data_IF_167837551234
#
_entry.id   IF_167837551234
#
_cell.length_a   1.000
_cell.length_b   1.000
_cell.length_c   1.000
_cell.angle_alpha   90.00
_cell.angle_beta   90.00
_cell.angle_gamma   90.00
#
_symmetry.space_group_name_H-M   'P 1'
#
loop_
_entity.id
_entity.type
_entity.pdbx_description
1 polymer ?
#
# COMPACT_ATOMS: atom_id res chain seq x y z
N UNK A 1 4.14 -15.43 11.67
CA UNK A 1 2.88 -14.90 11.54
C UNK A 1 2.21 -15.09 10.85
N UNK A 2 1.25 -15.19 10.19
CA UNK A 2 -0.17 -15.05 8.98
C UNK A 2 -0.25 -13.57 8.94
N UNK A 3 0.19 -12.81 7.80
CA UNK A 3 -0.37 -11.78 7.24
C UNK A 3 -1.09 -11.36 6.03
N UNK A 4 -1.94 -10.93 6.43
CA UNK A 4 -2.97 -10.46 4.92
C UNK A 4 -2.55 -8.72 4.75
N UNK A 5 -1.87 -8.71 3.68
CA UNK A 5 -1.77 -7.33 2.89
C UNK A 5 -2.60 -6.94 2.09
N UNK A 6 -3.17 -5.98 2.24
CA UNK A 6 -4.29 -5.18 1.39
C UNK A 6 -3.73 -4.14 0.61
N UNK A 7 -3.15 -3.77 -0.37
CA UNK A 7 -2.73 -2.65 -1.42
C UNK A 7 -3.81 -3.02 -3.02
N UNK A 8 -3.11 -1.41 -3.30
CA UNK A 8 -3.42 -1.72 -4.86
C UNK A 8 -1.99 -2.46 -5.60
N UNK A 9 -2.97 -3.41 -6.47
CA UNK A 9 -1.81 -3.82 -7.35
C UNK A 9 -1.38 -3.58 -8.65
N UNK A 10 -1.33 -2.15 -8.31
CA UNK A 10 -0.52 -0.89 -9.48
C UNK A 10 1.22 -1.19 -9.91
N UNK A 11 1.71 0.07 -10.42
CA UNK A 11 3.03 0.21 -10.96
C UNK A 11 3.22 1.50 -9.81
N UNK A 12 2.30 1.67 -9.53
CA UNK A 12 2.03 3.00 -8.74
C UNK A 12 3.26 2.55 -7.25
N UNK A 13 4.01 3.82 -6.62
CA UNK A 13 4.83 3.56 -6.20
C UNK A 13 4.51 3.11 -4.32
N UNK A 14 3.30 2.70 -3.84
CA UNK A 14 2.64 1.99 -2.60
C UNK A 14 2.57 0.59 -3.34
N UNK A 15 1.49 0.17 -4.31
CA UNK A 15 1.64 -1.22 -4.66
C UNK A 15 3.43 -1.91 -4.58
N UNK A 16 3.84 -1.68 -5.38
CA UNK A 16 5.25 -1.76 -5.48
C UNK A 16 5.88 -1.96 -4.05
N UNK A 17 5.96 -0.84 -2.55
CA UNK A 17 6.34 -1.15 -1.69
C UNK A 17 5.89 -2.00 -0.90
N UNK A 18 3.97 -2.20 -1.25
CA UNK A 18 3.41 -3.51 0.15
C UNK A 18 4.17 -4.29 -0.31
N UNK A 19 3.86 -4.83 -1.61
CA UNK A 19 4.74 -6.45 -2.17
C UNK A 19 6.15 -6.66 -2.34
N UNK A 20 6.93 -5.68 -2.23
CA UNK A 20 8.43 -5.72 -1.61
C UNK A 20 8.58 -6.18 -0.31
N UNK A 21 7.53 -5.15 0.56
CA UNK A 21 7.62 -5.78 1.91
C UNK A 21 7.05 -6.90 2.15
N UNK A 22 6.31 -7.06 1.63
CA UNK A 22 6.02 -8.70 1.77
C UNK A 22 6.51 -10.07 1.65
N UNK A 23 7.24 -9.59 0.52
CA UNK A 23 8.45 -10.01 0.06
C UNK A 23 9.51 -10.67 1.10
N UNK A 24 9.96 -9.09 1.58
CA UNK A 24 11.15 -9.16 2.81
C UNK A 24 10.21 -10.09 4.10
N UNK A 25 9.11 -10.08 4.02
CA UNK A 25 8.68 -10.77 5.01
C UNK A 25 8.58 -12.07 5.37
N UNK A 26 8.37 -12.59 4.47
CA UNK A 26 8.46 -14.16 3.76
C UNK A 26 9.78 -14.58 4.25
N UNK A 27 10.93 -13.76 3.56
CA UNK A 27 12.58 -14.09 3.93
C UNK A 27 12.33 -13.92 5.26
N UNK A 28 11.90 -13.33 6.35
CA UNK A 28 12.14 -13.65 7.63
C UNK A 28 10.99 -14.39 8.23
N UNK A 29 10.25 -15.41 7.65
CA UNK A 29 9.68 -16.96 8.20
C UNK A 29 8.05 -16.26 8.34
N UNK A 30 7.46 -15.08 7.66
CA UNK A 30 5.88 -15.27 7.77
C UNK A 30 5.11 -15.67 6.38
N UNK A 31 4.15 -16.14 6.88
CA UNK A 31 3.02 -16.92 5.71
C UNK A 31 2.06 -15.09 5.24
N UNK A 32 1.83 -14.77 3.87
CA UNK A 32 1.74 -13.65 3.64
C UNK A 32 -0.01 -13.91 2.72
N UNK A 33 -0.58 -13.30 2.72
CA UNK A 33 -1.59 -13.61 2.10
C UNK A 33 -2.16 -12.32 1.20
N UNK A 34 -1.81 -11.93 0.23
CA UNK A 34 -2.33 -10.62 -0.44
C UNK A 34 -3.62 -10.53 -0.99
N UNK A 35 -4.29 -9.64 -0.69
CA UNK A 35 -5.87 -9.11 -0.79
C UNK A 35 -5.93 -7.93 -1.70
N UNK A 36 -6.27 -8.29 -3.23
CA UNK A 36 -6.73 -7.27 -4.12
C UNK A 36 -7.31 -7.30 -5.40
N UNK A 37 -8.02 -6.43 -5.99
CA UNK A 37 -8.87 -6.84 -6.93
C UNK A 37 -7.62 -7.46 -7.90
N UNK A 38 -6.65 -7.67 -8.65
CA UNK A 38 -5.47 -7.88 -9.18
C UNK A 38 -4.56 -8.53 -8.28
N UNK A 39 -3.67 -9.40 -8.74
CA UNK A 39 -2.50 -9.81 -8.51
C UNK A 39 -1.81 -8.27 -8.84
N UNK A 40 -0.72 -8.57 -7.50
CA UNK A 40 0.03 -7.09 -7.39
C UNK A 40 1.23 -7.37 -8.56
N UNK A 41 1.47 -6.29 -9.29
CA UNK A 41 2.96 -5.82 -10.48
C UNK A 41 4.00 -6.85 -10.41
N UNK A 42 4.44 -7.42 -8.54
CA UNK A 42 5.50 -7.38 -8.48
C UNK A 42 5.67 -9.06 -8.04
N UNK A 43 4.17 -9.64 -7.81
CA UNK A 43 4.14 -10.82 -6.78
C UNK A 43 4.55 -11.79 -7.61
N UNK A 44 5.89 -12.86 -7.35
CA UNK A 44 6.10 -13.94 -7.70
C UNK A 44 5.14 -15.13 -7.40
N UNK A 45 5.17 -15.69 -8.09
CA UNK A 45 4.15 -17.43 -7.74
C UNK A 45 5.02 -18.09 -7.35
N UNK A 46 6.47 -18.43 -7.24
CA UNK A 46 6.98 -19.26 -6.81
C UNK A 46 8.01 -19.63 -5.46
N UNK A 47 6.87 -18.80 -4.36
CA UNK A 47 7.01 -19.03 -2.63
C UNK A 47 6.11 -19.52 -2.49
N UNK A 48 6.33 -21.15 -1.64
CA UNK A 48 5.25 -21.46 -1.12
C UNK A 48 4.62 -20.38 0.51
N UNK A 49 4.97 -19.72 0.95
CA UNK A 49 4.75 -18.97 1.70
C UNK A 49 3.68 -17.79 1.21
N UNK A 50 3.24 -17.50 -0.41
CA UNK A 50 2.62 -16.01 -0.31
C UNK A 50 2.20 -16.65 -1.18
N UNK A 51 0.26 -16.38 -1.04
CA UNK A 51 -0.93 -16.50 -1.35
C UNK A 51 -1.43 -15.18 -1.73
N UNK A 52 -2.15 -15.45 -3.06
CA UNK A 52 -3.16 -14.63 -3.36
C UNK A 52 -4.58 -14.60 -3.64
N UNK A 53 -5.39 -13.72 -3.33
CA UNK A 53 -6.90 -13.88 -2.70
C UNK A 53 -7.60 -12.71 -3.34
N UNK A 54 -8.16 -12.56 -4.96
CA UNK A 54 -8.33 -11.54 -5.84
C UNK A 54 -10.11 -11.36 -4.86
N UNK A 55 -10.14 -10.04 -4.95
CA UNK A 55 -11.08 -10.08 -4.48
C UNK A 55 -12.08 -9.11 -5.49
N UNK A 56 -13.28 -10.34 -6.29
CA UNK A 56 -14.06 -10.24 -7.21
C UNK A 56 -15.51 -9.56 -6.33
N UNK A 57 -16.32 -8.10 -7.09
CA UNK A 57 -17.46 -7.94 -6.75
C UNK A 57 -18.18 -8.17 -7.95
N UNK A 58 -19.15 -9.04 -7.32
CA UNK A 58 -20.22 -9.82 -8.09
C UNK A 58 -21.36 -8.35 -9.06
N UNK A 59 -21.42 -8.38 -9.81
CA UNK A 59 -22.46 -7.45 -10.67
C UNK A 59 -23.54 -7.68 -10.13
N UNK A 60 -24.58 -6.77 -10.07
CA UNK A 60 -25.72 -7.01 -9.39
C UNK A 60 -26.75 -5.28 -10.12
N UNK A 61 -27.88 -6.03 -10.50
CA UNK A 61 -28.23 -5.05 -11.72
C UNK A 61 -29.01 -3.72 -11.39
N UNK A 62 -28.91 -3.64 -9.87
CA UNK A 62 -29.28 -2.54 -9.54
C UNK A 62 -27.94 -1.56 -8.85
N UNK A 63 -27.11 -1.99 -8.30
CA UNK A 63 -25.71 -1.36 -8.56
C UNK A 63 -24.60 0.15 -8.97
N UNK A 64 -25.26 0.93 -9.41
CA UNK A 64 -25.01 1.78 -10.24
C UNK A 64 -23.30 2.16 -10.33
N UNK A 65 -23.33 1.52 -9.13
CA UNK A 65 -21.21 2.17 -8.54
C UNK A 65 -21.03 0.30 -7.96
N UNK A 66 -20.21 -0.45 -8.26
CA UNK A 66 -19.62 -1.64 -7.50
C UNK A 66 -18.89 -1.35 -6.24
N UNK A 67 -19.69 -2.20 -5.27
CA UNK A 67 -19.23 -1.71 -4.18
C UNK A 67 -17.80 -2.59 -3.47
N UNK A 68 -16.73 -1.70 -4.17
CA UNK A 68 -15.31 -2.92 -3.59
C UNK A 68 -14.84 -2.65 -2.24
N UNK A 69 -15.11 -1.68 -1.41
CA UNK A 69 -15.40 -2.07 0.28
C UNK A 69 -16.24 -3.21 0.99
N UNK A 70 -16.67 -3.47 0.34
CA UNK A 70 -17.64 -4.11 0.76
C UNK A 70 -17.76 -5.47 0.49
N UNK A 71 -17.15 -5.25 -0.83
CA UNK A 71 -16.17 -6.82 -1.29
C UNK A 71 -14.75 -7.15 -0.81
N UNK A 72 -14.28 -6.08 -0.39
CA UNK A 72 -13.14 -6.17 0.30
C UNK A 72 -13.48 -7.20 1.19
N UNK A 73 -13.78 -6.20 2.17
CA UNK A 73 -14.06 -6.82 3.70
C UNK A 73 -14.98 -7.82 3.82
N UNK A 74 -15.89 -8.12 2.96
CA UNK A 74 -16.69 -9.77 2.94
C UNK A 74 -15.44 -10.64 2.74
N UNK A 75 -14.25 -10.48 1.77
CA UNK A 75 -12.79 -10.82 0.90
C UNK A 75 -12.18 -11.12 2.57
N UNK A 76 -11.59 -10.63 3.12
CA UNK A 76 -10.99 -10.35 4.29
C UNK A 76 -11.57 -10.90 5.36
N UNK A 77 -12.72 -11.01 5.66
CA UNK A 77 -13.41 -11.82 6.68
C UNK A 77 -13.09 -13.47 6.57
N UNK A 78 -13.86 -14.30 5.15
CA UNK A 78 -12.96 -15.00 4.45
C UNK A 78 -11.69 -15.87 4.78
N UNK A 79 -10.65 -14.64 4.23
CA UNK A 79 -9.39 -15.11 3.76
C UNK A 79 -8.90 -15.16 5.62
N UNK A 80 -9.74 -14.55 6.34
CA UNK A 80 -8.95 -14.81 7.75
C UNK A 80 -8.99 -15.76 8.78
N UNK A 81 -10.46 -16.06 8.76
CA UNK A 81 -10.91 -17.33 9.12
C UNK A 81 -10.81 -18.72 8.34
N UNK A 82 -10.37 -18.59 6.95
CA UNK A 82 -9.88 -19.84 6.32
C UNK A 82 -8.64 -20.47 6.71
N UNK A 83 -7.58 -19.38 7.14
CA UNK A 83 -6.16 -19.65 7.31
C UNK A 83 -5.63 -18.92 8.77
N UNK A 84 -6.43 -18.56 9.12
CA UNK A 84 -6.41 -17.78 10.53
C UNK A 84 -5.46 -17.09 10.74
N UNK A 85 -5.41 -15.85 9.66
CA UNK A 85 -4.62 -14.70 9.75
C UNK A 85 -4.43 -13.79 11.13
N UNK A 86 -3.21 -13.67 11.24
CA UNK A 86 -3.01 -13.27 12.82
C UNK A 86 -2.83 -11.30 12.56
N UNK A 87 -2.77 -10.88 11.82
CA UNK A 87 -2.60 -9.78 11.45
C UNK A 87 -3.04 -9.25 9.86
N UNK A 88 -3.82 -7.69 9.97
CA UNK A 88 -3.93 -6.83 8.76
C UNK A 88 -3.15 -6.16 8.55
N UNK A 89 -2.46 -5.62 7.68
CA UNK A 89 -1.45 -4.60 7.03
C UNK A 89 -2.11 -4.05 5.67
N UNK A 90 -2.74 -2.86 6.15
CA UNK A 90 -3.11 -2.37 4.88
C UNK A 90 -2.50 -1.62 4.22
N UNK A 91 -2.13 -0.96 3.38
CA UNK A 91 -1.92 0.55 2.56
C UNK A 91 -2.95 1.30 2.27
N UNK A 92 -3.03 2.27 2.58
CA UNK A 92 -4.12 3.35 2.40
C UNK A 92 -5.42 3.17 3.32
N UNK A 93 -5.48 4.85 3.92
CA UNK A 93 -6.51 5.18 4.47
C UNK A 93 -8.00 4.64 4.21
N UNK A 94 -8.05 5.05 2.71
CA UNK A 94 -9.11 4.67 1.77
C UNK A 94 -9.15 4.13 0.91
N UNK A 95 -9.52 2.98 0.63
CA UNK A 95 -10.77 2.24 0.96
C UNK A 95 -10.20 1.35 1.94
N UNK A 96 -9.11 1.32 2.12
CA UNK A 96 -8.42 -0.36 3.02
C UNK A 96 -8.73 -0.05 3.83
N UNK A 97 -7.80 1.06 4.44
CA UNK A 97 -8.09 0.50 6.29
C UNK A 97 -9.76 0.42 6.79
N UNK A 98 -10.34 1.49 5.57
CA UNK A 98 -11.77 1.45 6.11
C UNK A 98 -12.33 0.04 5.85
N UNK A 99 -11.96 -0.76 4.73
CA UNK A 99 -12.73 -2.02 4.67
C UNK A 99 -12.08 -3.28 5.82
N UNK A 100 -11.20 -3.00 5.94
CA UNK A 100 -10.25 -3.69 7.17
C UNK A 100 -11.09 -3.82 8.61
N UNK A 101 -11.25 -2.51 8.56
CA UNK A 101 -11.95 -2.22 9.92
C UNK A 101 -13.81 -2.81 10.30
N UNK A 102 -14.30 -2.82 8.80
CA UNK A 102 -15.81 -3.28 8.67
C UNK A 102 -15.32 -4.87 8.88
N UNK A 103 -14.31 -4.97 8.02
CA UNK A 103 -13.83 -7.13 8.39
C UNK A 103 -14.03 -7.04 9.99
N UNK A 104 -12.69 -6.37 10.72
CA UNK A 104 -12.66 -6.36 11.84
C UNK A 104 -13.87 -6.41 13.19
N UNK A 105 -14.31 -5.54 12.60
CA UNK A 105 -15.95 -5.63 13.46
C UNK A 105 -17.16 -7.02 13.07
N UNK A 106 -17.11 -7.57 11.72
CA UNK A 106 -17.60 -8.56 11.71
C UNK A 106 -17.33 -10.02 11.96
N UNK A 107 -15.70 -9.84 12.23
CA UNK A 107 -14.83 -10.74 12.93
C UNK A 107 -15.19 -10.86 14.44
N UNK A 108 -15.28 -9.90 15.02
CA UNK A 108 -15.53 -9.44 16.56
C UNK A 108 -16.39 -9.87 16.95
N UNK A 109 -17.84 -9.76 16.07
CA UNK A 109 -19.22 -10.95 16.39
C UNK A 109 -18.80 -11.71 16.59
N UNK A 110 -18.10 -12.66 15.86
CA UNK A 110 -18.00 -14.12 16.18
C UNK A 110 -16.74 -14.57 16.76
N UNK A 111 -16.50 -13.93 17.57
CA UNK A 111 -15.35 -14.06 18.78
C UNK A 111 -13.73 -13.82 18.07
N UNK A 112 -13.86 -13.21 17.00
CA UNK A 112 -12.39 -13.70 16.65
C UNK A 112 -11.52 -12.05 16.40
N UNK A 113 -10.72 -11.69 16.97
CA UNK A 113 -9.97 -10.58 16.95
C UNK A 113 -8.58 -9.49 16.44
N UNK A 114 -8.59 -9.24 15.10
CA UNK A 114 -7.46 -9.16 14.67
C UNK A 114 -7.36 -7.88 13.81
N UNK A 115 -5.69 -7.25 14.84
CA UNK A 115 -5.18 -6.29 14.83
C UNK A 115 -4.97 -5.62 13.06
N UNK A 116 -5.17 -4.52 13.25
CA UNK A 116 -4.96 -3.34 12.27
C UNK A 116 -3.28 -2.65 11.91
N UNK A 117 -2.83 -3.29 11.08
CA UNK A 117 -1.68 -1.42 10.89
C UNK A 117 -2.03 -0.61 9.66
N UNK A 118 -2.40 -0.27 9.55
CA UNK A 118 -2.13 1.12 8.72
C UNK A 118 -1.16 2.21 8.35
N UNK A 119 -0.83 1.71 6.93
CA UNK A 119 0.42 2.16 6.28
C UNK A 119 0.15 3.95 5.38
N UNK A 120 0.40 4.94 5.60
CA UNK A 120 -0.20 6.02 4.77
C UNK A 120 0.94 5.87 4.05
N UNK A 121 0.34 6.77 2.61
CA UNK A 121 1.83 6.73 1.56
C UNK A 121 1.69 7.98 0.80
N UNK A 122 0.74 9.63 0.98
CA UNK A 122 1.10 10.18 1.15
C UNK A 122 -0.49 10.34 0.13
N UNK A 123 -0.86 10.46 -0.50
CA UNK A 123 -1.88 10.53 -2.04
C UNK A 123 -3.26 10.48 -1.15
N UNK A 124 -3.43 9.19 -0.66
CA UNK A 124 -5.01 9.05 0.87
C UNK A 124 -4.81 10.42 1.52
N UNK A 125 -4.19 11.19 1.64
CA UNK A 125 -3.92 11.84 2.78
C UNK A 125 -3.91 13.39 1.62
N UNK A 126 -3.28 13.78 1.09
CA UNK A 126 -2.98 14.78 0.37
C UNK A 126 -4.15 15.15 -0.87
N UNK A 127 -4.15 14.43 -1.97
CA UNK A 127 -5.21 14.54 -2.48
C UNK A 127 -6.53 14.36 -1.71
N UNK A 128 -6.62 12.47 -2.45
CA UNK A 128 -7.85 11.99 -1.88
C UNK A 128 -8.45 12.24 -0.58
N UNK A 129 -7.85 12.24 0.35
CA UNK A 129 -8.08 12.47 1.97
C UNK A 129 -8.80 13.86 2.13
N UNK A 130 -8.10 14.25 1.26
CA UNK A 130 -7.89 16.28 1.45
C UNK A 130 -9.89 16.87 0.61
N UNK A 131 -10.32 16.26 0.10
CA UNK A 131 -11.28 16.35 -0.46
C UNK A 131 -12.56 16.28 0.47
N UNK A 132 -12.99 17.26 0.66
CA UNK A 132 -14.33 17.27 1.83
C UNK A 132 -15.10 16.33 2.00
N UNK A 133 -15.36 15.44 0.60
CA UNK A 133 -16.39 14.22 0.81
C UNK A 133 -15.95 13.16 1.69
N UNK A 134 -14.30 12.91 1.34
CA UNK A 134 -13.86 12.03 2.06
C UNK A 134 -12.99 12.07 3.44
N UNK A 135 -12.71 12.98 3.99
CA UNK A 135 -12.28 13.64 5.06
C UNK A 135 -12.54 12.88 6.30
N UNK A 136 -14.11 12.60 6.01
CA UNK A 136 -14.57 11.95 7.54
C UNK A 136 -14.44 10.68 7.62
N UNK A 137 -13.99 10.23 6.45
CA UNK A 137 -13.82 8.68 6.40
C UNK A 137 -12.04 8.36 6.99
N UNK A 138 -11.44 9.23 6.07
CA UNK A 138 -10.39 9.18 6.66
C UNK A 138 -9.82 9.16 8.08
N UNK A 139 -10.23 10.51 8.55
CA UNK A 139 -10.47 10.11 9.86
C UNK A 139 -10.96 9.41 10.76
N UNK A 140 -11.82 8.38 10.51
CA UNK A 140 -12.35 7.40 11.34
C UNK A 140 -11.98 6.51 10.45
N UNK A 141 -10.83 5.86 9.64
CA UNK A 141 -10.52 4.98 9.53
C UNK A 141 -8.72 4.63 9.96
N UNK A 142 -7.94 6.26 9.89
CA UNK A 142 -6.93 6.18 10.59
C UNK A 142 -7.42 5.90 12.29
N UNK A 143 -8.05 6.70 13.15
CA UNK A 143 -8.21 6.73 14.37
C UNK A 143 -9.16 4.77 14.57
N UNK A 144 -9.25 4.29 13.64
CA UNK A 144 -9.85 2.80 14.06
C UNK A 144 -8.94 1.68 13.50
N UNK A 145 -7.47 1.93 13.29
CA UNK A 145 -6.43 1.29 12.91
C UNK A 145 -5.50 0.86 14.36
N UNK A 146 -5.21 0.29 14.80
CA UNK A 146 -4.62 -0.11 15.78
C UNK A 146 -3.52 0.36 15.72
N UNK A 147 -1.85 0.22 15.06
CA UNK A 147 -1.28 1.21 14.52
C UNK A 147 -0.84 1.51 13.40
N UNK A 148 -1.02 2.92 13.11
CA UNK A 148 -0.58 4.06 12.25
C UNK A 148 0.69 4.39 11.92
N UNK A 149 1.23 3.69 10.78
CA UNK A 149 2.95 3.77 9.94
C UNK A 149 2.28 5.04 8.77
N UNK A 150 3.42 5.78 8.60
CA UNK A 150 3.29 6.68 7.47
C UNK A 150 4.71 6.74 6.75
N UNK A 151 5.36 6.95 5.89
CA UNK A 151 6.79 7.11 4.78
C UNK A 151 7.53 8.23 5.66
N UNK A 152 7.07 8.94 5.63
CA UNK A 152 8.29 10.35 6.08
C UNK A 152 7.67 11.33 6.88
N UNK A 153 8.60 12.17 7.82
CA UNK A 153 7.84 12.96 8.84
C UNK A 153 6.96 13.97 8.57
N UNK A 154 7.48 14.38 6.84
CA UNK A 154 6.36 15.09 6.45
C UNK A 154 4.88 14.30 6.52
N UNK A 155 5.13 13.93 5.79
CA UNK A 155 3.44 13.31 5.62
C UNK A 155 2.96 12.92 7.02
N UNK A 156 3.92 12.84 8.10
CA UNK A 156 2.76 12.51 9.19
C UNK A 156 2.60 14.02 9.71
N UNK A 157 3.19 15.76 9.57
CA UNK A 157 3.29 16.19 9.76
C UNK A 157 1.36 16.97 9.31
N UNK A 158 1.77 16.56 7.96
CA UNK A 158 0.57 16.61 6.99
C UNK A 158 -0.73 16.20 7.22
N UNK A 159 -0.57 14.96 8.04
CA UNK A 159 -1.70 14.11 8.26
C UNK A 159 -2.20 14.39 10.23
N UNK A 160 -1.61 15.23 10.51
CA UNK A 160 -1.77 16.22 11.78
C UNK A 160 -2.57 17.40 11.56
N UNK A 161 -2.10 17.60 10.55
CA UNK A 161 -2.34 19.45 10.38
C UNK A 161 -3.52 19.44 9.82
N UNK A 162 -4.00 17.90 8.88
CA UNK A 162 -5.26 18.27 7.77
C UNK A 162 -6.40 17.26 8.45
N UNK A 163 -5.91 16.50 9.55
CA UNK A 163 -7.19 15.49 9.96
C UNK A 163 -7.36 15.44 12.07
N UNK A 164 -8.36 15.36 12.49
CA UNK A 164 -8.57 15.28 13.46
C UNK A 164 -8.23 13.70 13.96
N UNK A 165 -6.78 13.57 14.36
CA UNK A 165 -5.89 12.35 14.38
C UNK A 165 -5.61 11.89 16.01
N UNK A 166 -6.19 11.16 16.80
CA UNK A 166 -6.08 10.47 17.82
C UNK A 166 -4.83 9.78 18.58
N UNK A 167 -4.50 9.30 17.37
CA UNK A 167 -3.68 8.24 17.64
C UNK A 167 -1.95 8.48 17.18
N UNK A 168 -1.37 8.01 17.96
CA UNK A 168 0.57 7.46 17.25
C UNK A 168 0.42 7.44 15.88
N UNK A 169 1.42 8.26 15.42
CA UNK A 169 1.89 7.66 13.96
C UNK A 169 3.70 7.64 13.68
N UNK A 170 3.37 6.19 13.26
CA UNK A 170 5.35 6.05 13.68
C UNK A 170 5.67 6.22 11.98
N UNK A 171 7.19 6.64 12.28
CA UNK A 171 7.08 6.88 10.31
C UNK A 171 8.66 6.23 10.11
N UNK A 172 7.87 5.14 9.26
CA UNK A 172 8.69 4.07 8.88
C UNK A 172 9.25 4.21 7.19
N UNK A 173 10.20 5.05 7.30
CA UNK A 173 10.59 5.19 5.43
C UNK A 173 10.90 4.23 4.52
N UNK A 174 10.03 4.58 3.40
CA UNK A 174 10.28 3.59 2.33
C UNK A 174 12.09 3.63 2.25
N UNK A 175 11.93 1.75 1.64
CA UNK A 175 13.27 1.51 1.46
C UNK A 175 13.24 0.37 0.30
N UNK A 176 14.70 -0.01 -0.14
CA UNK A 176 15.08 -0.04 -1.67
C UNK A 176 16.11 -1.73 -1.25
N UNK A 177 15.60 -2.69 -1.40
CA UNK A 177 16.60 -4.12 -1.36
C UNK A 177 17.85 -3.73 -2.44
N UNK A 178 19.13 -3.08 -1.51
CA UNK A 178 20.01 -2.64 -2.36
C UNK A 178 21.05 -4.23 -3.06
N UNK A 179 20.34 -5.48 -2.19
CA UNK A 179 21.00 -6.59 -2.97
C UNK A 179 20.41 -7.05 -4.52
N UNK A 180 19.00 -6.58 -4.38
CA UNK A 180 19.08 -6.78 -6.16
C UNK A 180 18.68 -5.91 -6.81
N UNK A 181 19.77 -4.92 -6.54
CA UNK A 181 20.53 -3.55 -7.82
C UNK A 181 21.83 -3.10 -7.58
N UNK A 182 22.60 -4.62 -8.20
CA UNK A 182 23.66 -4.01 -8.39
C UNK A 182 24.63 -3.69 -9.98
N UNK A 183 25.47 -2.43 -9.88
CA UNK A 183 25.53 -2.60 -11.09
C UNK A 183 25.87 -3.52 -12.30
N UNK A 184 25.07 -3.63 -13.22
CA UNK A 184 25.95 -4.35 -14.13
C UNK A 184 27.08 -3.60 -14.94
N UNK A 185 28.46 -4.04 -14.92
CA UNK A 185 29.08 -3.31 -15.59
C UNK A 185 29.05 -3.87 -17.07
N UNK A 186 28.63 -4.85 -17.49
CA UNK A 186 28.61 -5.27 -19.06
C UNK A 186 27.57 -4.45 -19.84
N UNK A 187 26.46 -3.99 -19.00
CA UNK A 187 25.91 -3.28 -20.10
C UNK A 187 25.40 -1.47 -19.87
N UNK A 188 26.72 -0.91 -19.62
CA UNK A 188 27.11 0.50 -19.94
C UNK A 188 26.77 0.68 -21.30
N UNK A 189 25.52 0.70 -21.75
CA UNK A 189 25.45 1.15 -23.37
C UNK A 189 26.18 2.79 -23.77
N UNK A 190 26.57 3.67 -22.40
CA UNK A 190 26.90 4.94 -22.33
C UNK A 190 28.06 4.98 -22.33
N UNK A 191 29.23 5.29 -23.18
CA UNK A 191 30.53 5.11 -22.80
C UNK A 191 30.60 6.01 -21.96
N UNK A 192 31.71 6.57 -21.31
CA UNK A 192 31.72 7.69 -20.66
C UNK A 192 32.10 8.45 -20.84
N UNK A 193 31.30 10.08 -20.83
CA UNK A 193 30.80 11.20 -21.91
C UNK A 193 32.78 11.12 -21.11
N UNK A 194 33.14 12.38 -21.85
CA UNK A 194 34.20 12.93 -21.63
C UNK A 194 34.31 13.80 -20.03
N UNK A 195 34.42 13.99 -19.42
CA UNK A 195 34.52 14.99 -18.26
C UNK A 195 34.29 16.65 -18.93
N UNK A 196 34.84 16.83 -20.47
CA UNK A 196 34.56 17.92 -20.37
C UNK A 196 33.86 18.56 -21.43
N UNK A 197 33.14 17.66 -21.87
CA UNK A 197 32.53 17.67 -22.91
C UNK A 197 30.87 17.73 -22.81
N UNK A 198 30.30 17.32 -22.05
CA UNK A 198 28.88 17.32 -21.61
C UNK A 198 28.26 16.39 -20.19
N UNK A 199 27.60 16.85 -20.04
CA UNK A 199 26.77 16.87 -18.12
C UNK A 199 25.73 16.56 -18.59
N UNK A 200 25.71 14.60 -18.24
CA UNK A 200 24.30 14.37 -18.55
C UNK A 200 23.94 14.04 -17.41
N UNK A 201 22.21 14.60 -17.34
CA UNK A 201 20.86 14.37 -16.11
C UNK A 201 20.03 13.53 -16.92
N UNK A 202 19.91 12.70 -16.04
CA UNK A 202 19.00 11.49 -16.26
C UNK A 202 17.59 11.56 -15.52
N UNK A 203 16.15 11.76 -16.28
CA UNK A 203 15.10 11.66 -14.89
C UNK A 203 14.27 10.53 -15.69
N UNK A 204 14.01 9.71 -14.47
CA UNK A 204 13.08 8.68 -14.26
C UNK A 204 11.90 9.23 -13.68
N UNK A 205 11.07 8.89 -13.92
CA UNK A 205 9.32 8.87 -13.30
C UNK A 205 8.27 8.63 -14.26
N UNK A 206 7.27 8.23 -13.82
CA UNK A 206 5.80 8.07 -14.98
C UNK A 206 5.41 9.41 -15.52
N UNK A 207 6.06 10.44 -15.42
CA UNK A 207 5.68 11.51 -15.94
C UNK A 207 4.59 12.70 -16.00
N UNK A 208 3.80 12.26 -14.80
CA UNK A 208 2.92 13.10 -14.19
C UNK A 208 3.07 14.10 -13.65
N UNK A 209 2.60 15.26 -13.89
CA UNK A 209 2.75 16.44 -13.61
C UNK A 209 3.04 17.23 -11.94
N UNK A 210 2.73 15.92 -11.24
CA UNK A 210 3.45 15.83 -9.74
C UNK A 210 5.07 15.86 -9.83
N UNK A 211 5.52 15.21 -10.79
CA UNK A 211 6.69 15.01 -11.07
C UNK A 211 7.69 16.03 -11.43
N UNK A 212 6.70 17.15 -11.89
CA UNK A 212 7.28 18.66 -12.35
C UNK A 212 8.30 18.52 -13.26
N UNK A 213 8.52 17.70 -13.98
CA UNK A 213 9.25 17.73 -15.20
C UNK A 213 9.80 18.58 -15.89
N UNK A 214 9.13 19.59 -16.11
CA UNK A 214 9.56 20.59 -17.11
C UNK A 214 10.21 21.69 -15.91
N UNK A 215 10.67 21.19 -14.37
CA UNK A 215 11.57 22.63 -13.68
C UNK A 215 12.88 21.94 -13.71
N UNK A 216 12.62 20.12 -14.17
CA UNK A 216 13.97 19.53 -14.45
C UNK A 216 14.95 20.20 -15.64
N UNK A 217 14.17 20.31 -16.74
CA UNK A 217 14.83 20.76 -17.74
C UNK A 217 15.16 22.71 -17.90
N UNK A 218 14.42 23.31 -17.30
CA UNK A 218 14.83 24.99 -16.98
C UNK A 218 15.55 25.16 -15.95
#
# INVERSE_FOLDING_TARGET
MKIAIVCYPTFGGSGVLATELGMSLVDHGHELHFIAYKKPVRLKDSDENIFFHEVKVPEYPLFNFQPYELALSTKLVEVIKLYSIDLMHVHYAIPHAYAAYMAKKMLKDQGLNVPIVTTLHGTDITLVGNHPFYKTSVNFSINKSDIVTCVSESLKQDTLDQFEIYKDIDVVPNFIDISKYKRQQELCLIENPDPNEELIITHISNFRPVKNVKNVIH
#
